data_IF_732868350027
#
_entry.id   IF_732868350027
#
_cell.length_a   1.000
_cell.length_b   1.000
_cell.length_c   1.000
_cell.angle_alpha   90.00
_cell.angle_beta   90.00
_cell.angle_gamma   90.00
#
_symmetry.space_group_name_H-M   'P 1'
#
loop_
_entity.id
_entity.type
_entity.pdbx_description
1 polymer ?
#
# COMPACT_ATOMS: atom_id res chain seq x y z
N UNK A 1 14.13 0.49 -10.55
CA UNK A 1 13.46 0.41 -9.54
C UNK A 1 13.29 -0.76 -9.44
N UNK A 2 13.34 -1.78 -8.36
CA UNK A 2 12.89 -3.45 -8.25
C UNK A 2 11.91 -3.00 -8.27
N UNK A 3 11.21 -4.43 -9.43
CA UNK A 3 9.54 -4.23 -9.32
C UNK A 3 9.50 -5.30 -8.56
N UNK A 4 7.98 -5.78 -8.17
CA UNK A 4 7.51 -7.38 -8.03
C UNK A 4 7.64 -7.75 -9.08
N UNK A 5 8.01 -9.33 -8.46
CA UNK A 5 8.27 -10.71 -9.04
C UNK A 5 6.84 -10.45 -10.88
N UNK A 6 6.87 -10.90 -11.40
CA UNK A 6 6.42 -11.82 -11.92
C UNK A 6 6.02 -12.99 -12.07
N UNK A 7 4.58 -13.12 -12.06
CA UNK A 7 4.21 -14.76 -11.30
C UNK A 7 3.78 -14.65 -9.72
N UNK A 8 4.10 -13.74 -8.85
CA UNK A 8 3.74 -13.63 -7.38
C UNK A 8 2.42 -13.17 -7.33
N UNK A 9 1.42 -14.04 -6.76
CA UNK A 9 0.27 -13.13 -6.63
C UNK A 9 -0.14 -11.66 -5.83
N UNK A 10 -0.69 -10.98 -5.57
CA UNK A 10 -1.14 -10.09 -5.09
C UNK A 10 -1.31 -10.37 -3.60
N UNK A 11 -0.88 -9.35 -3.04
CA UNK A 11 -1.09 -9.34 -1.80
C UNK A 11 -2.80 -9.85 -1.25
N UNK A 12 -3.22 -10.78 -0.26
CA UNK A 12 -4.36 -11.05 0.26
C UNK A 12 -4.87 -9.71 0.64
N UNK A 13 -6.06 -9.51 1.03
CA UNK A 13 -7.01 -8.63 1.58
C UNK A 13 -7.07 -8.54 3.08
N UNK A 14 -6.78 -9.63 3.57
CA UNK A 14 -7.12 -10.23 5.07
C UNK A 14 -5.58 -9.69 5.46
N UNK A 15 -6.09 -8.85 7.14
CA UNK A 15 -5.25 -8.23 7.44
C UNK A 15 -4.27 -7.29 7.14
N UNK A 16 -5.13 -6.18 5.74
CA UNK A 16 -4.62 -5.31 5.06
C UNK A 16 -4.75 -4.22 5.83
N UNK A 17 -4.13 -3.37 6.50
CA UNK A 17 -4.43 -2.06 7.28
C UNK A 17 -3.47 -1.01 6.80
N UNK A 18 -3.39 -0.22 6.70
CA UNK A 18 -2.42 1.03 6.31
C UNK A 18 -2.73 1.92 7.68
N UNK A 19 -1.46 1.57 8.78
CA UNK A 19 -1.49 2.45 9.76
C UNK A 19 -0.43 3.60 8.98
N UNK A 20 -1.11 4.78 9.46
CA UNK A 20 0.36 6.03 9.08
C UNK A 20 0.67 6.31 10.34
N UNK A 21 2.20 6.73 10.21
CA UNK A 21 2.75 6.77 11.64
C UNK A 21 2.14 8.40 11.37
N UNK A 22 2.37 8.92 12.66
CA UNK A 22 1.73 10.84 12.76
C UNK A 22 2.99 11.29 12.82
N UNK A 23 2.49 12.31 11.79
CA UNK A 23 3.39 13.37 11.50
C UNK A 23 3.42 14.75 12.59
N UNK A 24 2.32 14.45 13.65
CA UNK A 24 1.95 15.58 14.42
C UNK A 24 3.30 15.69 15.79
N UNK A 25 4.02 16.21 16.13
CA UNK A 25 4.76 16.59 16.94
C UNK A 25 4.04 17.59 18.38
N UNK A 26 3.80 17.19 19.20
CA UNK A 26 3.18 17.82 20.63
C UNK A 26 4.18 18.63 21.29
N UNK A 27 4.74 19.36 21.76
CA UNK A 27 4.96 19.96 22.65
C UNK A 27 4.03 20.79 24.18
N UNK A 28 4.37 20.27 25.46
CA UNK A 28 3.46 20.51 26.31
C UNK A 28 3.59 22.30 27.07
N UNK A 29 3.16 23.13 27.08
CA UNK A 29 3.56 24.27 27.56
C UNK A 29 3.39 24.35 29.02
N UNK A 30 4.17 24.83 29.89
CA UNK A 30 3.84 25.11 31.64
C UNK A 30 2.42 25.39 32.07
N UNK A 31 1.63 26.14 31.12
CA UNK A 31 0.48 26.70 30.95
C UNK A 31 -0.98 25.78 31.30
N UNK A 32 -0.27 24.21 30.65
CA UNK A 32 -1.19 23.19 30.17
C UNK A 32 -1.53 23.16 28.92
N UNK A 33 -1.81 24.30 28.04
CA UNK A 33 -1.72 24.11 26.52
C UNK A 33 -0.89 23.10 25.76
N UNK A 34 -0.79 22.93 24.84
CA UNK A 34 -0.18 22.20 23.42
C UNK A 34 0.06 22.61 22.63
N UNK A 35 1.43 22.97 22.35
CA UNK A 35 1.82 23.20 20.62
C UNK A 35 2.08 22.49 20.03
N UNK A 36 1.12 22.32 18.41
CA UNK A 36 0.88 21.16 17.71
C UNK A 36 1.89 21.66 16.78
N UNK A 37 2.74 20.91 15.86
CA UNK A 37 3.35 21.22 14.56
C UNK A 37 3.00 19.87 13.57
N UNK A 38 3.60 20.15 12.52
CA UNK A 38 3.47 18.97 11.35
C UNK A 38 5.13 18.68 11.64
N UNK A 39 5.49 17.81 11.68
CA UNK A 39 6.91 17.50 11.57
C UNK A 39 7.38 17.14 9.98
N UNK A 40 7.00 15.87 9.52
CA UNK A 40 7.27 15.74 8.09
C UNK A 40 6.41 16.34 7.07
N UNK A 41 6.54 16.21 5.23
CA UNK A 41 5.78 15.85 4.32
C UNK A 41 5.29 15.14 3.91
N UNK A 42 6.09 14.54 3.89
CA UNK A 42 6.07 13.08 3.42
C UNK A 42 5.48 12.20 4.96
N UNK A 43 4.79 11.40 5.05
CA UNK A 43 4.14 10.17 5.92
C UNK A 43 4.55 9.37 5.56
N UNK A 44 5.42 8.04 5.58
CA UNK A 44 5.62 7.13 5.75
C UNK A 44 4.22 5.93 6.47
N UNK A 45 3.91 5.22 5.98
CA UNK A 45 2.70 4.69 6.19
C UNK A 45 3.05 3.08 6.26
N UNK A 46 2.87 2.23 7.35
CA UNK A 46 3.29 0.75 8.00
C UNK A 46 1.92 0.23 7.54
N UNK A 47 1.84 -0.84 6.15
CA UNK A 47 1.21 -1.50 6.36
C UNK A 47 1.43 -2.96 6.61
N UNK A 48 0.63 -3.65 7.43
CA UNK A 48 0.90 -5.21 7.19
C UNK A 48 0.10 -5.99 6.07
N UNK A 49 0.79 -7.24 5.56
CA UNK A 49 0.91 -7.83 4.23
C UNK A 49 0.98 -9.47 4.25
N UNK A 50 -0.37 -9.92 3.44
CA UNK A 50 -0.29 -11.45 3.82
C UNK A 50 -0.02 -11.85 3.00
N UNK A 51 0.95 -12.84 2.36
CA UNK A 51 0.44 -13.51 0.75
C UNK A 51 0.56 -15.08 1.47
N UNK A 52 -0.31 -15.64 0.24
CA UNK A 52 -0.62 -17.62 0.21
C UNK A 52 -0.32 -17.53 -1.03
N UNK A 53 0.81 -18.40 -1.03
CA UNK A 53 1.79 -18.73 -2.40
C UNK A 53 1.70 -20.06 -2.13
N UNK A 54 1.50 -20.90 -3.62
CA UNK A 54 1.78 -22.28 -3.69
C UNK A 54 3.49 -22.57 -3.58
N UNK A 55 3.67 -23.73 -3.07
CA UNK A 55 4.90 -24.54 -3.21
C UNK A 55 5.82 -23.44 -3.77
N UNK A 56 5.99 -23.32 -5.40
CA UNK A 56 6.61 -23.14 -6.37
C UNK A 56 6.65 -21.36 -6.64
N UNK A 57 5.79 -20.91 -6.17
CA UNK A 57 5.70 -19.23 -5.33
C UNK A 57 6.60 -18.43 -4.16
N UNK A 58 6.03 -19.73 -3.60
CA UNK A 58 7.01 -19.69 -2.32
C UNK A 58 8.74 -20.03 -1.88
N UNK A 59 8.86 -20.38 -3.16
CA UNK A 59 10.39 -20.92 -3.17
C UNK A 59 11.09 -19.18 -4.02
N UNK A 60 10.07 -18.74 -4.92
CA UNK A 60 10.16 -17.63 -5.85
C UNK A 60 10.43 -16.29 -4.92
N UNK A 61 9.17 -16.46 -4.13
CA UNK A 61 9.61 -14.98 -2.84
C UNK A 61 10.53 -15.34 -2.40
N UNK A 62 11.09 -16.52 -1.85
CA UNK A 62 12.20 -16.73 -0.42
C UNK A 62 12.94 -16.14 -1.56
N UNK A 63 13.82 -16.81 -2.84
CA UNK A 63 15.15 -16.47 -3.63
C UNK A 63 14.88 -14.90 -3.81
N UNK A 64 13.94 -14.67 -4.23
CA UNK A 64 13.28 -12.75 -4.70
C UNK A 64 14.03 -11.87 -3.39
N UNK A 65 13.38 -12.40 -1.79
CA UNK A 65 13.66 -11.52 -0.77
C UNK A 65 15.00 -11.50 -0.55
N UNK A 66 15.90 -12.90 -0.55
CA UNK A 66 17.48 -12.95 0.00
C UNK A 66 17.98 -11.95 -1.93
N UNK A 67 17.73 -13.07 -2.51
CA UNK A 67 19.25 -12.15 -3.50
C UNK A 67 18.37 -11.39 -4.51
N UNK A 68 17.14 -10.50 -4.95
CA UNK A 68 17.28 -9.35 -5.59
C UNK A 68 16.94 -8.23 -4.49
N UNK A 69 16.32 -8.43 -3.48
CA UNK A 69 15.78 -7.71 -2.28
C UNK A 69 16.90 -7.01 -1.05
N UNK A 70 17.84 -7.73 -1.28
CA UNK A 70 19.42 -8.47 -0.32
C UNK A 70 18.78 -8.41 1.19
N UNK A 71 17.81 -9.59 1.88
CA UNK A 71 17.47 -9.54 2.78
C UNK A 71 16.25 -8.74 2.88
N UNK A 72 15.89 -8.06 2.16
CA UNK A 72 14.99 -7.14 2.26
C UNK A 72 15.22 -5.32 2.46
N UNK A 73 16.28 -5.14 2.29
CA UNK A 73 16.99 -3.89 2.33
C UNK A 73 16.72 -2.75 0.83
N UNK A 74 16.57 -3.33 0.31
CA UNK A 74 16.28 -2.59 -1.27
C UNK A 74 14.86 -2.14 -1.10
N UNK A 75 14.66 -1.00 -1.60
CA UNK A 75 13.26 -0.39 -1.96
C UNK A 75 12.59 -1.36 -3.59
N UNK A 76 11.18 -1.30 -2.99
CA UNK A 76 10.75 -2.20 -4.73
C UNK A 76 9.30 -1.53 -5.07
N UNK A 77 8.78 -1.70 -5.80
CA UNK A 77 7.39 -1.12 -6.53
C UNK A 77 6.16 -2.17 -6.09
N UNK A 78 5.53 -2.01 -5.65
CA UNK A 78 4.48 -2.71 -5.14
C UNK A 78 3.35 -2.81 -5.41
N UNK A 79 2.47 -3.62 -5.86
CA UNK A 79 1.15 -3.72 -6.37
C UNK A 79 0.27 -3.53 -4.75
N UNK A 80 -0.18 -2.03 -4.81
CA UNK A 80 -1.36 -2.17 -3.69
C UNK A 80 -2.99 -1.63 -4.43
N UNK A 81 -3.79 -2.01 -3.52
CA UNK A 81 -4.89 -1.95 -3.38
C UNK A 81 -5.26 -0.80 -2.29
N UNK A 82 -5.96 0.36 -2.77
CA UNK A 82 -5.90 1.80 -1.57
C UNK A 82 -7.12 2.43 -2.14
N UNK A 83 -7.41 3.33 -1.25
CA UNK A 83 -9.01 3.49 -1.67
C UNK A 83 -8.35 4.42 -2.91
N UNK A 84 -7.87 4.53 -3.57
CA UNK A 84 -7.51 5.78 -5.05
C UNK A 84 -8.01 4.10 -6.12
N UNK A 85 -7.40 2.85 -6.10
CA UNK A 85 -7.41 2.07 -6.64
C UNK A 85 -5.89 1.11 -6.42
N UNK A 86 -6.23 -0.05 -7.21
CA UNK A 86 -4.54 -0.55 -7.79
C UNK A 86 -3.57 -0.09 -8.05
N UNK A 87 -2.67 0.49 -7.46
CA UNK A 87 -1.18 1.38 -7.89
C UNK A 87 -0.16 0.95 -7.64
N UNK A 88 0.63 0.77 -8.03
CA UNK A 88 1.82 0.54 -7.76
C UNK A 88 2.58 2.09 -6.97
N UNK A 89 2.85 1.03 -5.55
CA UNK A 89 3.80 2.14 -4.48
C UNK A 89 5.13 2.19 -4.61
N UNK A 90 6.12 2.85 -4.14
CA UNK A 90 7.71 2.08 -3.59
C UNK A 90 7.15 1.53 -2.09
N UNK A 91 7.88 0.48 -2.00
CA UNK A 91 8.05 0.19 -0.50
C UNK A 91 8.92 -0.99 -0.01
N UNK A 92 9.32 -0.79 1.19
CA UNK A 92 10.52 -1.40 1.77
C UNK A 92 9.95 -2.54 2.91
N UNK A 93 10.74 -3.34 3.14
CA UNK A 93 10.08 -3.91 4.67
C UNK A 93 10.91 -3.44 5.50
N UNK A 94 9.83 -3.61 6.36
CA UNK A 94 10.51 -3.06 7.83
C UNK A 94 11.19 -3.60 8.67
N UNK A 95 10.81 -5.04 8.61
CA UNK A 95 11.64 -6.33 9.19
C UNK A 95 11.73 -7.62 8.16
N UNK A 96 12.20 -8.67 8.10
CA UNK A 96 11.93 -9.89 7.98
C UNK A 96 10.93 -10.29 7.83
N UNK A 97 9.89 -11.03 7.07
CA UNK A 97 8.67 -11.44 7.06
C UNK A 97 8.45 -12.38 8.01
N UNK A 98 7.65 -13.10 8.30
CA UNK A 98 6.87 -14.08 9.06
C UNK A 98 6.38 -15.09 8.61
N UNK A 99 6.68 -16.57 8.56
CA UNK A 99 6.38 -17.63 8.02
C UNK A 99 8.09 -18.37 8.09
N UNK A 100 7.69 -19.39 6.80
CA UNK A 100 6.30 -19.73 6.20
C UNK A 100 5.46 -20.77 6.75
N UNK A 101 4.11 -20.63 7.12
CA UNK A 101 3.23 -21.06 7.58
C UNK A 101 2.54 -22.27 6.61
N UNK A 102 2.62 -23.51 6.44
CA UNK A 102 1.76 -24.32 5.77
C UNK A 102 0.02 -23.93 5.89
N UNK A 103 -0.71 -23.74 5.30
CA UNK A 103 -2.00 -23.53 4.85
C UNK A 103 -2.58 -24.52 3.97
N UNK A 104 -3.93 -25.25 4.47
CA UNK A 104 -4.97 -26.14 3.68
C UNK A 104 -3.86 -27.49 3.18
N UNK A 105 -3.21 -27.83 2.13
CA UNK A 105 -2.71 -29.45 1.12
C UNK A 105 -1.44 -28.64 0.79
N UNK A 106 -1.06 -27.56 0.01
CA UNK A 106 -0.13 -27.36 -0.19
C UNK A 106 0.20 -25.76 -0.59
N UNK A 107 -0.12 -24.91 0.36
CA UNK A 107 -0.05 -23.46 0.02
C UNK A 107 0.89 -23.16 1.46
N UNK A 108 1.32 -21.74 1.42
CA UNK A 108 2.61 -21.14 2.32
C UNK A 108 1.67 -19.57 2.74
N UNK A 109 1.47 -19.42 3.53
CA UNK A 109 1.33 -18.24 4.34
C UNK A 109 2.77 -17.43 4.68
N UNK A 110 2.71 -15.93 3.87
CA UNK A 110 3.94 -15.38 4.73
C UNK A 110 3.33 -13.73 4.95
N UNK A 111 3.48 -13.70 6.24
CA UNK A 111 3.15 -12.06 6.62
C UNK A 111 4.33 -10.88 6.81
N UNK A 112 4.24 -10.09 6.50
CA UNK A 112 5.66 -9.10 6.46
C UNK A 112 4.99 -7.73 6.69
N UNK A 113 5.27 -6.68 7.73
CA UNK A 113 5.34 -5.48 7.53
C UNK A 113 6.13 -4.54 6.65
N UNK A 114 5.33 -4.15 5.71
CA UNK A 114 6.06 -2.93 4.51
C UNK A 114 5.70 -1.55 5.25
N UNK A 115 7.17 -0.91 4.78
CA UNK A 115 7.31 0.61 4.91
C UNK A 115 6.77 1.44 3.43
N UNK A 116 5.39 2.35 3.25
CA UNK A 116 5.60 2.74 2.12
C UNK A 116 5.50 4.48 2.48
N UNK A 117 6.78 5.05 1.11
CA UNK A 117 7.25 5.98 1.55
C UNK A 117 6.35 7.11 1.28
N UNK A 118 5.33 6.99 0.71
CA UNK A 118 4.35 8.05 0.32
C UNK A 118 2.82 7.44 0.70
N UNK A 119 2.37 8.36 1.68
CA UNK A 119 0.66 8.02 1.75
C UNK A 119 0.06 7.98 0.44
N UNK A 120 -0.45 6.94 0.27
CA UNK A 120 -1.83 7.13 -1.50
C UNK A 120 -3.01 8.12 -0.66
N UNK A 121 -2.78 9.28 -1.49
CA UNK A 121 -3.38 10.59 -0.92
C UNK A 121 -4.10 11.38 -2.76
N UNK A 122 -5.33 11.40 -2.77
CA UNK A 122 -5.46 12.69 -3.94
C UNK A 122 -4.62 13.99 -3.51
N UNK A 123 -4.29 14.48 -4.42
CA UNK A 123 -3.69 15.72 -4.30
C UNK A 123 -4.71 17.02 -3.64
N UNK A 124 -4.13 17.94 -3.53
CA UNK A 124 -4.80 18.69 -2.06
C UNK A 124 -6.12 19.58 -2.70
N UNK A 125 -5.96 19.76 -4.06
CA UNK A 125 -7.09 20.36 -5.17
C UNK A 125 -8.12 20.06 -5.01
N UNK A 126 -7.97 18.75 -5.37
CA UNK A 126 -9.62 17.66 -5.05
C UNK A 126 -10.37 17.96 -3.80
N UNK A 127 -9.10 18.00 -2.49
CA UNK A 127 -9.67 18.19 -1.27
C UNK A 127 -10.70 19.68 -1.36
N UNK A 128 -9.88 20.55 -1.51
CA UNK A 128 -9.81 21.90 -1.38
C UNK A 128 -10.81 22.50 -2.44
N UNK A 129 -10.97 22.01 -3.17
CA UNK A 129 -11.81 23.03 -4.82
C UNK A 129 -12.89 21.89 -4.91
N UNK A 130 -12.64 20.70 -5.04
CA UNK A 130 -13.64 19.86 -6.02
C UNK A 130 -13.96 18.51 -4.77
N UNK A 131 -14.28 18.65 -3.24
CA UNK A 131 -14.93 17.55 -2.71
C UNK A 131 -15.97 16.41 -3.14
N UNK A 132 -17.31 16.99 -3.73
CA UNK A 132 -18.60 16.26 -4.51
C UNK A 132 -17.85 15.98 -5.26
N UNK A 133 -17.14 15.82 -6.41
CA UNK A 133 -16.54 14.87 -6.85
C UNK A 133 -15.77 14.09 -6.77
N UNK A 134 -15.02 13.87 -5.43
CA UNK A 134 -14.43 12.88 -4.82
C UNK A 134 -15.75 11.43 -4.21
N UNK A 135 -15.75 12.73 -3.96
CA UNK A 135 -17.57 11.61 -3.20
C UNK A 135 -18.26 10.82 -4.33
N UNK A 136 -19.11 11.94 -5.06
CA UNK A 136 -19.75 11.50 -6.13
C UNK A 136 -19.04 10.81 -7.54
N UNK A 137 -17.95 10.47 -7.58
CA UNK A 137 -16.96 10.16 -8.64
C UNK A 137 -17.15 8.28 -8.87
N UNK A 138 -18.44 8.04 -8.45
CA UNK A 138 -19.16 6.51 -9.05
C UNK A 138 -20.32 6.63 -9.90
N UNK A 139 -20.41 8.19 -9.50
CA UNK A 139 -21.80 8.22 -10.28
C UNK A 139 -21.30 8.74 -12.13
N UNK A 140 -20.06 9.33 -12.19
CA UNK A 140 -19.74 9.92 -13.36
C UNK A 140 -18.91 8.82 -14.20
N UNK A 141 -18.48 8.08 -13.21
CA UNK A 141 -18.30 6.81 -13.92
C UNK A 141 -18.88 5.81 -14.69
N UNK A 142 -20.45 5.77 -13.79
CA UNK A 142 -21.13 4.93 -14.70
C UNK A 142 -22.07 5.81 -15.95
N UNK A 143 -22.02 7.19 -15.48
CA UNK A 143 -22.91 8.03 -16.22
C UNK A 143 -21.96 8.11 -17.68
N UNK A 144 -20.20 7.98 -17.58
CA UNK A 144 -19.47 7.60 -18.48
C UNK A 144 -19.58 6.33 -19.50
N UNK A 145 -19.83 5.88 -18.42
CA UNK A 145 -20.06 3.76 -19.15
C UNK A 145 -20.96 3.39 -20.09
N UNK A 146 -22.50 4.06 -19.31
CA UNK A 146 -23.62 3.55 -19.33
C UNK A 146 -24.58 4.61 -20.96
N UNK A 147 -24.19 6.20 -20.72
CA UNK A 147 -24.41 6.75 -21.31
C UNK A 147 -23.63 7.35 -22.75
N UNK A 148 -22.25 7.23 -22.67
CA UNK A 148 -21.27 7.83 -24.00
C UNK A 148 -21.96 7.30 -24.77
N UNK A 149 -21.77 8.15 -26.44
CA UNK A 149 -21.74 7.09 -27.43
C UNK A 149 -20.87 6.20 -27.70
N UNK A 150 -20.66 5.05 -27.81
CA UNK A 150 -19.62 4.20 -28.31
C UNK A 150 -19.17 5.47 -29.64
N UNK A 151 -18.09 5.67 -29.87
CA UNK A 151 -17.18 5.97 -31.11
C UNK A 151 -17.68 4.36 -32.14
N UNK A 152 -18.74 4.10 -33.29
CA UNK A 152 -18.41 3.37 -33.83
C UNK A 152 -17.67 3.69 -34.70
N UNK A 153 -16.55 3.29 -34.65
CA UNK A 153 -15.48 3.13 -36.57
C UNK A 153 -15.63 2.12 -36.65
#
# INVERSE_FOLDING_TARGET
MIQYPEGLPLPLREGYGFNPVSPMKSTPLVTGKKIRRRAFKSVPTRTSVTWLLSSSEAQLFEGWFEHVLISGSLAFDCPFKTPLGLENHQANFDDIYTGPELVGVDHWRFTAELWLHKRPLIDAEWVLIAPEYVLYSSIFDRAMTQRWPRHTG
#
